data_IF_314558793564
#
_entry.id   IF_314558793564
#
_cell.length_a   1.000
_cell.length_b   1.000
_cell.length_c   1.000
_cell.angle_alpha   90.00
_cell.angle_beta   90.00
_cell.angle_gamma   90.00
#
_symmetry.space_group_name_H-M   'P 1'
#
loop_
_entity.id
_entity.type
_entity.pdbx_description
1 polymer ?
#
# COMPACT_ATOMS: atom_id res chain seq x y z
N UNK A 1 -2.62 0.88 -12.23
CA UNK A 1 -1.81 -0.53 -11.63
C UNK A 1 -1.71 -1.37 -10.22
N UNK A 2 -1.28 -0.89 -9.33
CA UNK A 2 -1.96 -1.29 -7.82
C UNK A 2 -3.29 -2.12 -7.84
N UNK A 3 -4.01 -1.58 -7.92
CA UNK A 3 -5.44 -2.95 -8.22
C UNK A 3 -5.98 -3.72 -8.93
N UNK A 4 -4.68 -3.77 -10.20
CA UNK A 4 -4.74 -5.04 -11.12
C UNK A 4 -4.37 -5.95 -10.26
N UNK A 5 -2.62 -5.44 -9.98
CA UNK A 5 -1.97 -6.57 -9.24
C UNK A 5 -2.55 -6.97 -8.14
N UNK A 6 -3.20 -6.61 -7.36
CA UNK A 6 -3.85 -6.75 -5.85
C UNK A 6 -4.75 -7.60 -6.42
N UNK A 7 -5.19 -7.49 -7.50
CA UNK A 7 -7.02 -8.70 -8.37
C UNK A 7 -6.08 -10.03 -9.05
N UNK A 8 -5.17 -9.86 -9.17
CA UNK A 8 -4.14 -11.13 -9.57
C UNK A 8 -3.02 -11.41 -8.36
N UNK A 9 -3.60 -11.28 -7.37
CA UNK A 9 -2.64 -12.30 -6.10
C UNK A 9 -0.96 -11.45 -6.28
N UNK A 10 -0.28 -10.49 -6.14
CA UNK A 10 0.31 -10.00 -6.11
C UNK A 10 1.02 -8.80 -5.29
N UNK A 11 1.16 -9.47 -3.62
CA UNK A 11 1.33 -8.48 -2.93
C UNK A 11 2.55 -7.33 -3.23
N UNK A 12 3.74 -7.76 -3.60
CA UNK A 12 4.67 -7.01 -3.53
C UNK A 12 4.60 -5.85 -5.12
N UNK A 13 4.14 -6.11 -5.95
CA UNK A 13 4.28 -5.51 -7.18
C UNK A 13 3.23 -4.12 -6.50
N UNK A 14 1.71 -4.80 -6.13
CA UNK A 14 0.65 -3.89 -5.34
C UNK A 14 1.50 -2.72 -4.68
N UNK A 15 2.22 -3.31 -3.63
CA UNK A 15 3.14 -2.96 -2.90
C UNK A 15 3.83 -1.72 -3.43
N UNK A 16 4.99 -2.25 -3.92
CA UNK A 16 5.39 -1.18 -4.76
C UNK A 16 5.17 0.14 -5.51
N UNK A 17 3.59 -0.51 -6.09
CA UNK A 17 3.06 0.08 -7.21
C UNK A 17 2.17 1.74 -5.75
N UNK A 18 1.74 1.04 -5.16
CA UNK A 18 1.30 2.07 -3.88
C UNK A 18 2.20 2.77 -3.27
N UNK A 19 3.33 2.18 -3.34
CA UNK A 19 4.81 3.05 -2.69
C UNK A 19 5.05 4.26 -3.18
N UNK A 20 4.86 3.45 -4.74
CA UNK A 20 5.28 4.76 -6.06
C UNK A 20 4.19 5.92 -6.44
N UNK A 21 2.92 5.32 -5.84
CA UNK A 21 1.71 6.27 -6.11
C UNK A 21 1.71 7.18 -4.58
N UNK A 22 2.22 6.63 -3.95
CA UNK A 22 1.92 7.73 -2.32
C UNK A 22 3.14 8.52 -2.27
N UNK A 23 4.16 8.18 -3.00
CA UNK A 23 5.23 9.30 -3.31
C UNK A 23 4.76 10.48 -4.20
N UNK A 24 4.10 10.01 -4.90
CA UNK A 24 3.37 11.31 -5.72
C UNK A 24 2.01 11.79 -5.13
N UNK A 25 1.52 10.97 -4.38
CA UNK A 25 0.33 11.90 -3.94
C UNK A 25 -0.44 10.60 -2.53
N UNK A 26 0.59 11.25 -1.68
CA UNK A 26 0.23 10.84 -0.31
C UNK A 26 -1.24 10.73 0.41
N UNK A 27 -1.80 11.76 -0.19
CA UNK A 27 -3.51 11.49 0.36
C UNK A 27 -4.31 11.09 -0.47
N UNK A 28 -3.90 10.71 -1.91
CA UNK A 28 -4.78 9.91 -2.58
C UNK A 28 -4.55 8.42 -1.80
N UNK A 29 -3.61 7.79 -1.69
CA UNK A 29 -3.03 6.50 -1.22
C UNK A 29 -3.91 6.73 0.40
N UNK A 30 -3.44 7.60 1.42
CA UNK A 30 -3.92 7.53 2.64
C UNK A 30 -5.36 7.93 2.60
N UNK A 31 -6.08 8.59 1.97
CA UNK A 31 -7.52 9.21 2.61
C UNK A 31 -8.51 8.66 1.78
N UNK A 32 -8.07 7.87 0.43
CA UNK A 32 -9.44 6.99 -0.51
C UNK A 32 -9.54 5.45 0.51
N UNK A 33 -10.77 5.72 0.62
CA UNK A 33 -10.93 4.19 1.52
C UNK A 33 -11.01 3.29 0.71
N UNK A 34 -10.36 2.99 -0.32
CA UNK A 34 -10.55 1.72 -1.48
C UNK A 34 -8.93 1.61 -1.21
N UNK A 35 -7.59 2.70 -1.28
CA UNK A 35 -6.47 2.63 -1.20
C UNK A 35 -6.37 2.28 -0.13
N UNK A 36 -6.54 2.67 1.42
CA UNK A 36 -6.30 2.22 2.31
C UNK A 36 -6.57 0.29 2.88
N UNK A 37 -8.07 0.14 2.55
CA UNK A 37 -8.21 -0.99 2.59
C UNK A 37 -7.32 -1.89 2.08
N UNK A 38 -7.05 -1.51 0.60
CA UNK A 38 -5.87 -2.35 0.22
C UNK A 38 -4.70 -2.43 1.22
N UNK A 39 -4.05 -1.39 1.50
CA UNK A 39 -2.93 -1.12 2.23
C UNK A 39 -3.15 -1.98 3.77
N UNK A 40 -4.07 -2.02 4.14
CA UNK A 40 -4.63 -2.79 5.31
C UNK A 40 -4.43 -4.26 4.95
N UNK A 41 -5.45 -4.46 4.30
CA UNK A 41 -5.19 -5.92 3.98
C UNK A 41 -4.33 -6.78 3.30
N UNK A 42 -3.25 -5.75 2.81
CA UNK A 42 -1.55 -6.28 2.11
C UNK A 42 -1.01 -6.24 3.81
N UNK A 43 -0.99 -5.50 4.83
CA UNK A 43 -0.24 -5.20 5.97
C UNK A 43 -0.86 -6.96 6.81
N UNK A 44 -2.16 -7.36 6.94
CA UNK A 44 -2.68 -8.21 7.78
C UNK A 44 -2.16 -9.37 6.80
N UNK A 45 -2.04 -9.83 5.46
CA UNK A 45 -2.49 -11.00 4.98
C UNK A 45 -0.53 -11.22 4.68
N UNK A 46 0.15 -9.60 4.00
CA UNK A 46 1.72 -10.32 3.76
C UNK A 46 2.42 -9.43 4.39
N UNK A 47 2.87 -9.68 6.13
CA UNK A 47 3.62 -8.93 6.86
C UNK A 47 5.12 -8.83 6.26
N UNK A 48 5.46 -10.07 6.36
CA UNK A 48 6.77 -10.71 6.01
C UNK A 48 7.57 -10.20 4.52
N UNK A 49 6.46 -9.53 4.24
CA UNK A 49 7.04 -9.33 2.34
C UNK A 49 7.43 -7.49 3.01
N UNK A 50 8.93 -7.65 2.44
CA UNK A 50 9.75 -6.29 2.69
C UNK A 50 8.95 -5.21 2.24
N UNK A 51 8.37 -5.33 0.62
CA UNK A 51 7.32 -3.67 -0.08
C UNK A 51 6.11 -3.47 0.74
N UNK A 52 5.70 -4.74 1.81
CA UNK A 52 4.04 -4.28 2.34
C UNK A 52 4.67 -3.75 3.40
N UNK A 53 5.65 -4.22 4.81
CA UNK A 53 6.21 -3.58 5.27
C UNK A 53 6.78 -1.87 5.68
N UNK A 54 7.00 -1.62 4.70
CA UNK A 54 7.67 -0.49 3.92
C UNK A 54 6.36 0.51 3.75
N UNK A 55 5.41 -0.23 2.82
CA UNK A 55 4.18 0.80 2.60
C UNK A 55 3.42 0.96 4.05
N UNK A 56 3.18 0.00 4.90
CA UNK A 56 2.06 0.42 5.73
C UNK A 56 3.62 1.45 6.72
N UNK A 57 4.60 1.37 6.87
CA UNK A 57 5.46 1.96 7.58
C UNK A 57 5.28 3.78 7.26
N UNK A 58 5.39 3.59 5.56
CA UNK A 58 5.27 5.05 4.53
C UNK A 58 3.98 5.31 5.06
N UNK A 59 2.69 4.74 4.89
CA UNK A 59 1.24 5.35 5.44
C UNK A 59 1.07 5.89 6.44
N UNK A 60 2.02 5.06 7.93
CA UNK A 60 1.41 5.39 8.81
C UNK A 60 2.66 6.74 9.25
N UNK A 61 3.55 6.57 8.98
CA UNK A 61 4.73 7.98 8.97
C UNK A 61 3.91 9.28 9.05
N UNK A 62 2.71 9.80 9.18
CA UNK A 62 2.51 11.08 9.64
C UNK A 62 1.23 10.53 10.54
N UNK A 63 1.74 11.43 11.80
CA UNK A 63 0.25 11.70 12.51
C UNK A 63 1.59 12.61 13.73
N UNK A 64 2.67 13.32 13.20
CA UNK A 64 3.20 14.32 13.70
C UNK A 64 3.37 15.57 13.09
#
# INVERSE_FOLDING_TARGET
>A
MARAWWQWGKPEETAVSLLAAHREAPAEVRDRPSMRAIVTELAERHPRTASVRQLAAAVHARSA
#
